data_IF_434934473620
#
_entry.id   IF_434934473620
#
_cell.length_a   1.000
_cell.length_b   1.000
_cell.length_c   1.000
_cell.angle_alpha   90.00
_cell.angle_beta   90.00
_cell.angle_gamma   90.00
#
_symmetry.space_group_name_H-M   'P 1'
#
loop_
_entity.id
_entity.type
_entity.pdbx_description
1 polymer ?
#
# COMPACT_ATOMS: atom_id res chain seq x y z
N UNK A 1 19.59 10.87 9.97
CA UNK A 1 19.61 10.39 8.33
C UNK A 1 19.30 11.54 7.36
N UNK A 2 20.49 11.69 6.13
CA UNK A 2 20.48 12.14 5.26
C UNK A 2 19.58 11.89 4.15
N UNK A 3 18.36 12.59 3.88
CA UNK A 3 17.11 12.11 3.17
C UNK A 3 17.85 12.04 1.45
N UNK A 4 18.21 10.85 0.68
CA UNK A 4 18.31 10.81 -0.71
C UNK A 4 18.23 11.29 -1.78
N UNK A 5 18.81 11.59 -2.18
CA UNK A 5 19.06 12.55 -3.31
C UNK A 5 18.16 12.35 -4.74
N UNK A 6 17.60 10.85 -4.87
CA UNK A 6 17.70 9.62 -5.82
C UNK A 6 16.24 9.11 -5.72
N UNK A 7 15.21 8.40 -6.42
CA UNK A 7 14.43 8.15 -6.10
C UNK A 7 14.55 6.54 -5.11
N UNK A 8 13.97 5.87 -4.05
CA UNK A 8 13.94 5.15 -3.57
C UNK A 8 12.73 4.53 -2.69
N UNK A 9 12.71 3.43 -2.30
CA UNK A 9 11.44 2.81 -1.68
C UNK A 9 12.31 2.39 -0.18
N UNK A 10 11.19 3.01 0.67
CA UNK A 10 10.82 3.23 1.95
C UNK A 10 9.99 2.15 2.78
N UNK A 11 10.59 0.87 3.72
CA UNK A 11 9.54 0.40 4.09
C UNK A 11 8.60 1.32 5.53
N UNK A 12 7.60 0.95 5.31
CA UNK A 12 6.44 1.71 6.68
C UNK A 12 6.39 0.48 7.22
N UNK A 13 6.33 -0.60 7.08
CA UNK A 13 5.36 -1.80 7.76
C UNK A 13 5.94 -2.85 7.18
N UNK A 14 6.03 -4.06 8.15
CA UNK A 14 6.24 -5.09 7.52
C UNK A 14 5.68 -6.43 8.55
N UNK A 15 4.96 -6.61 9.25
CA UNK A 15 3.95 -7.22 9.90
C UNK A 15 2.36 -7.40 9.27
N UNK A 16 2.21 -8.74 9.17
CA UNK A 16 0.65 -9.26 8.83
C UNK A 16 -0.02 -8.83 9.13
N UNK A 17 -1.19 -8.65 8.22
CA UNK A 17 -2.73 -8.34 8.39
C UNK A 17 -3.03 -7.06 9.41
N UNK A 18 -3.06 -7.23 10.44
CA UNK A 18 -3.37 -5.84 11.57
C UNK A 18 -2.00 -5.45 12.19
N UNK A 19 -0.98 -5.90 12.32
CA UNK A 19 -0.02 -5.28 12.79
C UNK A 19 0.43 -6.26 13.65
N UNK A 20 1.66 -6.05 14.44
CA UNK A 20 2.11 -6.91 15.61
C UNK A 20 2.17 -5.96 16.92
N UNK A 21 1.70 -6.33 17.77
CA UNK A 21 1.60 -7.63 17.92
C UNK A 21 0.20 -7.83 17.35
N UNK A 22 -0.21 -8.97 16.88
CA UNK A 22 -1.79 -9.55 16.52
C UNK A 22 -2.44 -9.14 17.34
N UNK A 23 -4.16 -8.97 16.78
CA UNK A 23 -4.68 -8.47 17.94
C UNK A 23 -5.37 -9.56 18.55
N UNK A 24 -5.77 -9.25 20.18
CA UNK A 24 -5.87 -10.42 20.53
C UNK A 24 -4.87 -11.61 21.17
N UNK A 25 -4.18 -11.58 20.16
CA UNK A 25 -3.12 -12.57 20.80
C UNK A 25 -2.08 -12.30 22.13
N UNK A 26 -2.49 -13.75 22.96
CA UNK A 26 -1.82 -14.00 24.10
C UNK A 26 -0.66 -14.57 24.21
N UNK A 27 -0.09 -15.57 23.23
CA UNK A 27 0.97 -15.85 22.97
C UNK A 27 2.71 -15.31 23.15
N UNK A 28 3.15 -15.76 23.80
CA UNK A 28 4.48 -15.32 24.02
C UNK A 28 5.19 -14.47 22.89
N UNK A 29 5.03 -15.06 21.99
CA UNK A 29 5.16 -14.30 20.58
C UNK A 29 4.84 -12.68 20.40
N UNK A 30 3.67 -12.32 21.00
CA UNK A 30 3.18 -11.47 21.21
C UNK A 30 3.36 -10.45 22.43
N UNK A 31 3.15 -11.52 23.72
CA UNK A 31 3.00 -10.91 24.72
C UNK A 31 4.15 -9.82 25.08
N UNK A 32 5.56 -9.57 24.94
CA UNK A 32 6.63 -8.67 25.25
C UNK A 32 6.04 -7.31 24.64
N UNK A 33 5.41 -7.23 22.97
CA UNK A 33 4.87 -6.37 22.15
C UNK A 33 3.87 -5.36 22.71
N UNK A 34 3.25 -6.18 23.86
CA UNK A 34 1.61 -5.70 24.18
C UNK A 34 2.21 -4.37 25.26
N UNK A 35 3.39 -4.50 25.49
CA UNK A 35 3.89 -3.86 26.95
C UNK A 35 4.91 -2.53 26.54
N UNK A 36 5.15 -3.24 25.44
CA UNK A 36 6.64 -2.57 24.76
C UNK A 36 6.32 -1.81 23.07
N UNK A 37 5.85 -0.81 22.87
CA UNK A 37 6.00 -0.21 21.93
C UNK A 37 7.05 0.18 20.42
N UNK A 38 8.41 0.07 21.24
CA UNK A 38 9.38 -0.46 20.77
C UNK A 38 9.43 -1.78 19.40
N UNK A 39 8.44 -2.57 20.62
CA UNK A 39 8.52 -3.64 19.53
C UNK A 39 7.38 -4.00 18.48
N UNK A 40 6.47 -3.00 18.21
CA UNK A 40 5.45 -2.86 17.70
C UNK A 40 5.92 -2.73 16.34
N UNK A 41 4.94 -3.53 15.60
CA UNK A 41 5.15 -3.41 13.83
C UNK A 41 4.26 -2.91 13.27
N UNK A 42 4.28 -1.71 12.20
CA UNK A 42 3.03 -2.05 11.36
C UNK A 42 2.91 -2.85 10.59
N UNK A 43 1.65 -3.02 9.78
CA UNK A 43 0.72 -3.65 8.82
C UNK A 43 2.15 -3.70 7.35
N UNK A 44 1.98 -4.66 6.90
CA UNK A 44 3.30 -4.74 5.70
C UNK A 44 3.21 -3.49 4.60
N UNK A 45 3.69 -2.45 4.08
CA UNK A 45 3.50 -1.43 3.55
C UNK A 45 4.64 -0.59 2.87
N UNK A 46 5.01 -0.58 1.62
CA UNK A 46 6.07 0.39 1.05
C UNK A 46 5.82 2.06 0.69
N UNK A 47 6.63 2.66 0.88
CA UNK A 47 6.64 3.84 -0.21
C UNK A 47 7.28 3.93 -1.16
N UNK A 48 7.36 5.11 -2.14
CA UNK A 48 7.80 5.00 -3.48
C UNK A 48 7.91 6.23 -3.23
N UNK A 49 9.17 6.83 -3.48
CA UNK A 49 9.34 8.66 -3.41
C UNK A 49 10.79 8.50 -4.32
N UNK A 50 10.12 9.83 -4.97
CA UNK A 50 11.04 10.66 -5.71
C UNK A 50 11.30 11.85 -5.24
N UNK A 51 12.46 12.57 -4.55
CA UNK A 51 12.60 13.13 -3.75
C UNK A 51 13.20 14.33 -5.36
N UNK A 52 13.74 13.98 -6.47
CA UNK A 52 13.43 14.66 -7.26
C UNK A 52 12.87 15.73 -8.09
N UNK A 53 11.27 15.30 -8.23
CA UNK A 53 10.36 15.69 -8.67
C UNK A 53 9.19 16.18 -7.82
N UNK A 54 9.43 15.40 -6.03
CA UNK A 54 8.70 15.88 -5.14
C UNK A 54 7.33 15.15 -4.78
N UNK A 55 7.71 13.85 -5.10
CA UNK A 55 6.19 12.23 -5.28
C UNK A 55 6.49 11.45 -4.80
N UNK A 56 5.21 10.90 -4.49
CA UNK A 56 5.67 9.89 -3.45
C UNK A 56 4.22 9.15 -3.40
N UNK A 57 4.28 7.77 -3.61
CA UNK A 57 3.22 6.44 -3.72
C UNK A 57 3.51 5.66 -2.64
N UNK A 58 2.28 5.21 -1.94
CA UNK A 58 2.19 3.64 -1.07
C UNK A 58 2.07 2.67 -2.28
N UNK A 59 2.25 1.35 -1.62
CA UNK A 59 1.54 -0.30 -1.43
C UNK A 59 0.85 -0.40 -0.35
N UNK A 60 -0.61 -0.50 -1.09
CA UNK A 60 -1.36 -0.95 -0.08
C UNK A 60 -1.80 0.64 1.18
N UNK A 61 -3.28 0.39 1.19
CA UNK A 61 -3.87 1.31 2.46
C UNK A 61 -4.04 0.71 3.53
N UNK A 62 -3.41 0.65 4.70
CA UNK A 62 -3.19 -0.77 5.64
C UNK A 62 -3.68 -0.36 6.69
N UNK A 63 -4.39 -0.97 7.98
CA UNK A 63 -5.20 -0.68 8.95
C UNK A 63 -4.10 0.49 9.54
N UNK A 64 -2.78 0.54 9.61
CA UNK A 64 -1.98 1.77 10.26
C UNK A 64 -1.88 2.74 9.49
N UNK A 65 -2.58 3.39 8.04
CA UNK A 65 -2.54 4.24 7.40
C UNK A 65 -2.11 5.07 7.37
N UNK A 66 -2.62 5.82 9.09
CA UNK A 66 -2.34 7.10 10.02
C UNK A 66 -0.96 6.97 10.29
N UNK A 67 -0.31 6.46 10.62
CA UNK A 67 1.03 6.34 11.51
C UNK A 67 2.13 6.40 10.14
N UNK A 68 1.75 5.30 9.33
CA UNK A 68 2.85 5.27 7.81
C UNK A 68 2.74 6.57 7.75
N UNK A 69 1.63 7.15 6.87
CA UNK A 69 1.59 8.55 6.31
C UNK A 69 1.96 9.53 7.30
N UNK A 70 2.66 9.57 8.51
CA UNK A 70 2.73 10.40 9.44
C UNK A 70 4.63 9.94 9.35
N UNK A 71 4.58 8.67 9.25
CA UNK A 71 6.09 8.38 8.91
C UNK A 71 7.06 8.93 8.13
N UNK A 72 6.32 8.47 6.73
CA UNK A 72 6.62 9.28 5.66
C UNK A 72 6.89 10.33 5.32
N UNK A 73 5.97 11.31 5.61
CA UNK A 73 5.77 12.99 5.91
C UNK A 73 6.93 13.02 6.62
N UNK A 74 7.63 12.38 8.23
CA UNK A 74 8.57 12.73 8.99
C UNK A 74 9.56 12.46 8.23
N UNK A 75 10.03 11.31 7.24
CA UNK A 75 11.41 11.51 6.07
C UNK A 75 11.55 11.42 5.36
N UNK A 76 10.25 12.46 4.43
CA UNK A 76 10.59 13.24 3.29
C UNK A 76 9.97 15.01 2.81
N UNK A 77 9.39 15.12 4.65
CA UNK A 77 9.25 16.77 4.67
C UNK A 77 7.89 16.95 4.01
N UNK A 78 7.14 16.04 3.38
CA UNK A 78 5.61 16.58 2.62
C UNK A 78 4.66 15.64 2.74
N UNK A 79 3.55 16.22 3.31
CA UNK A 79 2.30 15.15 3.30
C UNK A 79 1.61 14.94 2.06
N UNK A 80 2.20 15.56 0.97
CA UNK A 80 1.77 15.00 -0.45
C UNK A 80 1.73 13.71 -1.10
N UNK A 81 0.52 13.01 -0.96
CA UNK A 81 0.75 11.58 -1.73
C UNK A 81 -0.09 11.50 -3.01
N UNK A 82 1.09 11.18 -4.01
CA UNK A 82 0.59 10.96 -5.76
C UNK A 82 -0.25 9.66 -6.13
N UNK A 83 -0.32 8.51 -5.29
CA UNK A 83 -1.44 7.92 -5.24
C UNK A 83 -1.08 6.50 -4.48
N UNK A 84 -1.49 5.73 -4.84
CA UNK A 84 -1.96 4.67 -4.26
C UNK A 84 -1.86 3.17 -4.77
N UNK A 85 -1.17 2.11 -4.84
CA UNK A 85 -0.94 0.72 -5.13
C UNK A 85 -1.81 -0.34 -4.78
N UNK A 86 -2.74 -0.91 -5.18
CA UNK A 86 -3.50 -2.18 -4.08
C UNK A 86 -2.82 -3.38 -4.12
N UNK A 87 -2.54 -4.03 -3.75
CA UNK A 87 -2.35 -5.66 -4.36
C UNK A 87 -3.40 -6.20 -4.01
N UNK A 88 -4.05 -6.40 -2.90
CA UNK A 88 -5.58 -7.05 -3.12
C UNK A 88 -6.65 -7.30 -2.14
N UNK A 89 -7.63 -7.53 -2.34
CA UNK A 89 -8.62 -7.34 -1.50
C UNK A 89 -8.99 -7.74 0.24
N UNK A 90 -7.95 -8.09 0.83
CA UNK A 90 -7.68 -8.72 2.31
C UNK A 90 -7.45 -7.15 3.18
N UNK A 91 -8.03 -7.60 4.68
CA UNK A 91 -8.12 -6.25 5.27
C UNK A 91 -7.21 -5.58 5.89
N UNK A 92 -6.00 -6.02 5.89
CA UNK A 92 -4.76 -5.89 5.94
C UNK A 92 -4.19 -4.97 4.77
N UNK A 93 -4.68 -4.76 3.52
CA UNK A 93 -4.38 -4.31 2.30
C UNK A 93 -4.68 -2.79 1.70
N UNK A 94 -6.50 -2.51 2.34
CA UNK A 94 -7.26 -1.90 1.70
C UNK A 94 -8.07 -0.75 2.39
N UNK A 95 -8.47 -1.82 3.93
CA UNK A 95 -9.08 -0.63 4.91
C UNK A 95 -8.62 0.62 5.23
N UNK A 96 -7.51 1.05 5.35
CA UNK A 96 -7.06 2.07 5.17
C UNK A 96 -7.43 3.42 4.32
N UNK A 97 -8.00 2.62 3.20
CA UNK A 97 -8.55 3.60 2.42
C UNK A 97 -9.68 4.71 3.18
N UNK A 98 -10.48 4.09 3.67
CA UNK A 98 -11.47 5.23 3.99
C UNK A 98 -11.19 6.20 4.92
N UNK A 99 -9.89 5.99 5.05
CA UNK A 99 -9.46 7.64 5.69
C UNK A 99 -9.16 8.89 4.77
N UNK A 100 -9.36 8.40 3.13
CA UNK A 100 -9.33 9.44 2.21
C UNK A 100 -10.78 10.07 1.70
N UNK A 101 -11.67 9.46 2.69
CA UNK A 101 -13.00 10.17 2.52
C UNK A 101 -13.15 11.46 3.40
N UNK A 102 -14.39 11.91 3.30
CA UNK A 102 -14.83 13.30 3.52
C UNK A 102 -14.48 13.73 5.32
N UNK A 103 -14.84 12.46 6.36
CA UNK A 103 -14.14 12.27 7.43
C UNK A 103 -13.17 12.44 8.12
N UNK A 104 -12.20 12.44 7.41
CA UNK A 104 -10.60 12.24 7.49
C UNK A 104 -10.17 13.09 6.61
N UNK A 105 -9.59 12.69 5.81
CA UNK A 105 -8.50 13.67 4.89
C UNK A 105 -8.99 14.79 3.83
N UNK A 106 -10.61 14.01 3.06
CA UNK A 106 -11.30 14.91 2.15
C UNK A 106 -10.57 14.80 1.05
N UNK A 107 -9.83 14.22 0.45
CA UNK A 107 -8.68 13.83 -0.57
C UNK A 107 -9.95 14.42 -1.89
N UNK A 108 -8.97 14.88 -3.09
CA UNK A 108 -9.50 15.31 -4.27
C UNK A 108 -8.85 13.72 -5.34
N UNK A 109 -9.70 13.01 -5.78
CA UNK A 109 -9.45 12.99 -7.06
C UNK A 109 -7.83 12.03 -6.72
N UNK A 110 -7.36 11.36 -5.31
CA UNK A 110 -6.11 10.65 -5.27
C UNK A 110 -6.18 9.33 -6.33
N UNK A 111 -5.23 9.45 -6.87
CA UNK A 111 -5.32 8.15 -7.75
C UNK A 111 -5.00 6.64 -6.89
N UNK A 112 -5.54 5.62 -7.44
CA UNK A 112 -5.92 4.08 -6.78
C UNK A 112 -5.71 3.45 -7.79
N UNK A 113 -4.56 2.81 -7.62
CA UNK A 113 -3.99 1.98 -9.09
C UNK A 113 -4.49 0.53 -8.83
N UNK A 114 -5.36 -0.12 -9.15
CA UNK A 114 -5.99 -1.57 -8.78
C UNK A 114 -6.32 -2.39 -9.69
N UNK A 115 -6.20 -3.90 -9.52
CA UNK A 115 -6.91 -5.30 -10.63
C UNK A 115 -8.21 -4.79 -11.08
N UNK A 116 -8.33 -5.16 -11.88
CA UNK A 116 -9.89 -5.29 -12.81
C UNK A 116 -11.05 -5.48 -11.52
N UNK A 117 -10.78 -7.07 -10.74
CA UNK A 117 -11.79 -7.46 -9.79
C UNK A 117 -11.63 -6.33 -8.63
N UNK A 118 -10.36 -6.01 -7.92
CA UNK A 118 -10.27 -5.43 -7.19
C UNK A 118 -10.98 -3.52 -7.44
N UNK A 119 -10.95 -3.22 -8.42
CA UNK A 119 -11.51 -1.74 -8.70
C UNK A 119 -12.98 -2.14 -8.96
N UNK A 120 -13.49 -3.35 -9.31
CA UNK A 120 -14.45 -3.59 -9.61
C UNK A 120 -15.69 -3.57 -8.03
N UNK A 121 -14.38 -4.43 -7.10
CA UNK A 121 -15.09 -4.67 -5.80
C UNK A 121 -15.20 -2.79 -4.60
N UNK A 122 -14.28 -2.19 -4.92
CA UNK A 122 -14.30 -0.65 -4.65
C UNK A 122 -15.55 0.04 -4.96
N UNK A 123 -15.93 -0.14 -6.31
CA UNK A 123 -16.92 0.32 -6.48
C UNK A 123 -18.36 -0.08 -6.57
N UNK A 124 -18.21 -1.41 -5.88
CA UNK A 124 -19.60 -1.92 -6.21
C UNK A 124 -19.91 -1.93 -3.99
N UNK A 125 -19.07 -2.06 -3.62
CA UNK A 125 -19.31 -2.15 -1.90
C UNK A 125 -19.02 -0.56 -1.16
N UNK A 126 -20.28 -0.35 -0.61
CA UNK A 126 -19.84 0.34 0.31
C UNK A 126 -18.80 0.09 1.77
N UNK A 127 -18.25 0.65 2.80
CA UNK A 127 -18.19 2.39 1.96
C UNK A 127 -17.22 2.97 1.13
N UNK A 128 -16.37 2.04 0.58
CA UNK A 128 -15.11 2.57 -0.45
C UNK A 128 -16.17 3.01 -1.83
N UNK A 129 -17.45 2.13 -2.15
CA UNK A 129 -18.33 3.32 -3.30
C UNK A 129 -17.98 4.24 -3.21
N UNK A 130 -18.24 5.43 -1.85
CA UNK A 130 -18.94 6.22 -1.59
C UNK A 130 -17.53 7.15 -1.99
N UNK A 131 -16.42 7.12 -1.44
CA UNK A 131 -15.47 7.21 -2.10
C UNK A 131 -15.03 7.23 -3.52
N UNK A 132 -15.37 6.62 -4.22
CA UNK A 132 -15.19 6.68 -6.06
C UNK A 132 -16.25 8.10 -6.15
N UNK A 133 -17.43 7.64 -5.61
CA UNK A 133 -18.47 8.89 -5.80
C UNK A 133 -18.15 10.27 -5.88
N UNK A 134 -17.78 10.54 -4.35
CA UNK A 134 -17.78 11.69 -4.01
C UNK A 134 -16.26 12.21 -4.95
N UNK A 135 -15.60 11.55 -5.33
CA UNK A 135 -14.43 11.83 -5.92
C UNK A 135 -12.93 12.07 -5.36
N UNK A 136 -13.08 11.29 -3.92
CA UNK A 136 -12.02 11.53 -3.08
C UNK A 136 -10.98 10.46 -3.71
N UNK A 137 -11.20 9.59 -4.42
CA UNK A 137 -10.68 8.32 -4.96
C UNK A 137 -10.90 8.58 -6.50
N UNK A 138 -9.86 8.19 -7.12
CA UNK A 138 -9.94 7.79 -8.91
C UNK A 138 -9.07 6.50 -9.09
N UNK A 139 -10.20 5.51 -9.18
CA UNK A 139 -9.35 4.13 -9.49
C UNK A 139 -9.04 3.70 -11.30
N UNK A 140 -7.95 3.97 -10.80
CA UNK A 140 -7.20 3.38 -11.98
C UNK A 140 -7.00 2.01 -12.62
N UNK A 141 -6.99 1.39 -13.43
CA UNK A 141 -7.18 0.24 -13.84
C UNK A 141 -5.81 -0.55 -14.36
N UNK A 142 -5.70 -1.28 -13.59
CA UNK A 142 -4.01 -2.33 -14.29
C UNK A 142 -4.36 -3.11 -15.14
N UNK A 143 -3.40 -3.77 -15.08
CA UNK A 143 -3.37 -4.98 -16.22
C UNK A 143 -2.24 -5.61 -15.97
N UNK A 144 -2.01 -7.13 -15.43
CA UNK A 144 -1.07 -7.94 -15.12
C UNK A 144 0.07 -7.96 -16.06
N UNK A 145 1.32 -8.32 -15.86
CA UNK A 145 2.60 -8.31 -16.83
C UNK A 145 2.66 -6.80 -17.59
N UNK A 146 1.85 -5.71 -17.26
CA UNK A 146 2.26 -4.51 -18.22
C UNK A 146 3.00 -3.46 -17.37
N UNK A 147 4.19 -3.13 -17.63
CA UNK A 147 4.73 -1.84 -17.02
C UNK A 147 3.96 -0.49 -17.41
N UNK A 148 3.78 0.49 -16.59
CA UNK A 148 3.90 1.75 -16.58
C UNK A 148 4.55 2.75 -15.86
N UNK A 149 4.38 3.86 -15.72
CA UNK A 149 4.99 4.55 -15.28
C UNK A 149 4.38 5.68 -13.98
N UNK A 150 5.02 5.67 -12.82
CA UNK A 150 4.61 6.36 -11.86
C UNK A 150 5.40 8.00 -12.41
N UNK A 151 6.10 7.92 -12.81
CA UNK A 151 6.77 9.55 -13.45
C UNK A 151 7.91 8.95 -14.21
N UNK A 152 8.76 9.70 -14.75
CA UNK A 152 10.02 9.56 -15.82
C UNK A 152 11.18 8.78 -15.10
N UNK A 153 11.08 8.44 -13.58
CA UNK A 153 12.42 7.88 -13.28
C UNK A 153 11.59 6.67 -12.72
N UNK A 154 10.22 6.15 -12.51
CA UNK A 154 9.83 5.38 -12.00
C UNK A 154 8.90 4.32 -12.67
N UNK A 155 9.42 3.33 -12.53
CA UNK A 155 8.55 2.58 -13.46
C UNK A 155 8.08 0.90 -12.35
N UNK A 156 6.59 0.79 -12.92
CA UNK A 156 5.76 -0.57 -11.72
C UNK A 156 4.95 -1.34 -13.06
N UNK A 157 5.14 -2.70 -12.52
CA UNK A 157 4.85 -3.76 -13.78
C UNK A 157 3.82 -5.01 -12.30
N UNK A 158 2.28 -4.97 -11.97
CA UNK A 158 2.14 -5.61 -11.30
C UNK A 158 1.94 -7.25 -11.65
N UNK A 159 1.86 -7.97 -11.57
CA UNK A 159 2.16 -9.69 -11.60
C UNK A 159 1.08 -10.70 -10.58
N UNK A 160 0.67 -11.24 -11.66
CA UNK A 160 -0.43 -12.27 -10.40
C UNK A 160 0.76 -13.05 -9.53
N UNK A 161 0.05 -13.20 -7.83
CA UNK A 161 0.34 -14.25 -7.35
C UNK A 161 -0.80 -14.96 -6.86
N UNK A 162 -0.13 -16.34 -6.49
CA UNK A 162 -1.22 -17.54 -5.99
C UNK A 162 -1.57 -17.05 -4.37
N UNK A 163 -2.82 -16.43 -4.27
CA UNK A 163 -3.40 -16.61 -2.94
C UNK A 163 -4.78 -16.82 -3.20
N UNK A 164 -5.41 -16.68 -1.98
CA UNK A 164 -6.87 -16.21 -1.66
C UNK A 164 -8.22 -15.18 -2.79
N UNK A 165 -8.06 -15.22 -3.56
CA UNK A 165 -8.96 -14.52 -4.94
C UNK A 165 -9.99 -14.40 -4.27
N UNK A 166 -10.81 -13.58 -2.85
CA UNK A 166 -12.09 -14.23 -2.65
C UNK A 166 -12.62 -12.62 -3.15
N UNK A 167 -12.27 -11.74 -3.53
CA UNK A 167 -12.54 -10.65 -3.67
C UNK A 167 -11.99 -9.51 -4.82
N UNK A 168 -10.99 -9.74 -5.23
CA UNK A 168 -9.98 -9.32 -6.14
C UNK A 168 -8.73 -10.00 -6.43
N UNK A 169 -8.53 -10.17 -7.72
CA UNK A 169 -6.82 -10.48 -7.66
C UNK A 169 -6.06 -10.52 -6.73
N UNK A 170 -4.89 -11.19 -6.79
CA UNK A 170 -3.50 -10.73 -5.70
C UNK A 170 -2.51 -10.79 -6.78
N UNK A 171 -1.62 -9.19 -6.19
CA UNK A 171 -0.71 -9.18 -7.48
C UNK A 171 0.30 -8.45 -6.43
N UNK A 172 1.45 -9.44 -6.56
CA UNK A 172 2.76 -8.50 -6.49
C UNK A 172 3.52 -7.22 -7.24
N UNK A 173 4.22 -6.68 -7.09
CA UNK A 173 4.72 -5.72 -7.89
C UNK A 173 6.08 -5.61 -8.44
N UNK A 174 6.76 -5.05 -9.65
CA UNK A 174 8.10 -5.26 -10.09
C UNK A 174 7.83 -3.67 -9.59
N UNK A 175 9.09 -2.85 -8.99
CA UNK A 175 9.15 -1.81 -9.13
C UNK A 175 10.52 -1.30 -9.66
N UNK A 176 10.95 -0.52 -10.62
CA UNK A 176 12.10 -0.47 -11.49
C UNK A 176 12.22 1.05 -11.38
N UNK A 177 13.71 1.21 -10.48
CA UNK A 177 14.44 3.03 -10.47
C UNK A 177 16.06 2.52 -10.91
N UNK A 178 16.08 3.63 -11.46
CA UNK A 178 17.50 3.82 -12.30
C UNK A 178 18.38 2.14 -12.64
N UNK A 179 17.25 1.39 -13.21
CA UNK A 179 17.69 0.32 -13.80
C UNK A 179 18.34 -0.87 -12.88
N UNK A 180 17.94 -0.73 -11.49
CA UNK A 180 17.51 -1.64 -10.61
C UNK A 180 15.99 -1.87 -10.29
N UNK A 181 15.35 -3.21 -10.26
CA UNK A 181 14.08 -3.37 -10.20
C UNK A 181 14.23 -4.70 -8.87
N UNK A 182 13.51 -3.74 -7.67
CA UNK A 182 12.28 -4.11 -6.14
C UNK A 182 11.32 -5.32 -6.75
N UNK A 183 10.90 -6.66 -5.90
CA UNK A 183 10.16 -6.78 -6.18
C UNK A 183 9.25 -7.51 -4.65
N UNK A 184 7.98 -6.57 -4.82
CA UNK A 184 7.07 -6.41 -3.56
C UNK A 184 5.90 -7.62 -4.15
N UNK A 185 6.09 -8.60 -2.91
CA UNK A 185 5.20 -9.82 -2.38
C UNK A 185 4.52 -9.59 -1.07
N UNK A 186 3.32 -9.09 -0.47
CA UNK A 186 3.11 -9.05 1.01
C UNK A 186 2.73 -9.95 0.84
N UNK A 187 1.85 -11.04 -0.06
CA UNK A 187 0.69 -11.98 0.84
C UNK A 187 1.24 -12.99 -0.86
N UNK A 188 1.53 -14.17 -0.24
CA UNK A 188 1.47 -15.51 -1.41
C UNK A 188 0.68 -16.91 -0.47
N UNK A 189 0.01 -17.50 -1.02
CA UNK A 189 0.20 -19.41 -0.59
C UNK A 189 1.06 -19.65 -0.42
N UNK A 190 2.21 -19.80 -1.65
CA UNK A 190 2.92 -21.18 -1.59
C UNK A 190 3.77 -20.86 -2.57
N UNK A 191 5.01 -20.60 -1.91
CA UNK A 191 6.14 -20.04 -3.35
C UNK A 191 6.08 -21.57 -4.49
N UNK A 192 5.67 -22.89 -4.22
CA UNK A 192 5.68 -23.61 -4.98
C UNK A 192 4.72 -23.71 -5.99
N UNK A 193 3.78 -23.09 -5.77
CA UNK A 193 2.48 -22.25 -6.76
C UNK A 193 2.72 -21.36 -8.00
N UNK A 194 3.84 -20.46 -7.69
CA UNK A 194 4.16 -19.58 -8.37
C UNK A 194 4.94 -19.91 -9.63
#
# INVERSE_FOLDING_TARGET
>A
EEIPSSPYVMVLGIAQDAGYPQMNCKKDCCKQAWGNPALQKMTSCLAIVDPTTNEQWIIDATPNIKEQLQLLKQKTGTEKLDGILLTHAHMGHYTGLMHFGREVMGTNKIPVFAMPKMKTFLEENGPWSQLVELENINLQKLKSDSTFNLNENIKVKPFLVPHRDEFSETVGYEITINNKSLIFIPDIDKWEKW
#
